data_IF_203125183783
#
_entry.id   IF_203125183783
#
_cell.length_a   1.000
_cell.length_b   1.000
_cell.length_c   1.000
_cell.angle_alpha   90.00
_cell.angle_beta   90.00
_cell.angle_gamma   90.00
#
_symmetry.space_group_name_H-M   'P 1'
#
loop_
_entity.id
_entity.type
_entity.pdbx_description
1 polymer ?
#
# COMPACT_ATOMS: atom_id res chain seq x y z
N UNK A 1 18.36 -6.46 -12.53
CA UNK A 1 17.01 -6.63 -12.11
C UNK A 1 15.58 -6.36 -10.99
N UNK A 2 14.74 -5.81 -10.92
CA UNK A 2 14.51 -5.18 -10.02
C UNK A 2 13.22 -6.17 -9.90
N UNK A 3 12.62 -6.65 -8.84
CA UNK A 3 11.55 -7.23 -8.57
C UNK A 3 10.68 -6.01 -7.59
N UNK A 4 9.75 -6.06 -7.79
CA UNK A 4 8.16 -4.98 -7.39
C UNK A 4 7.11 -6.48 -6.81
N UNK A 5 6.95 -6.88 -5.41
CA UNK A 5 5.77 -7.79 -4.88
C UNK A 5 4.39 -6.86 -4.70
N UNK A 6 3.64 -7.50 -4.58
CA UNK A 6 2.21 -7.02 -3.67
C UNK A 6 1.59 -5.55 -4.49
N UNK A 7 1.89 -5.59 -5.95
CA UNK A 7 1.48 -4.09 -6.46
C UNK A 7 0.00 -3.94 -5.75
N UNK A 8 -1.04 -5.08 -5.33
CA UNK A 8 -2.28 -4.77 -5.02
C UNK A 8 -2.44 -3.64 -3.66
N UNK A 9 -1.43 -4.02 -3.06
CA UNK A 9 -1.50 -2.88 -1.76
C UNK A 9 -0.85 -1.75 -2.33
N UNK A 10 -0.88 -1.48 -2.44
CA UNK A 10 -0.62 0.06 -2.85
C UNK A 10 -1.25 1.16 -2.33
N UNK A 11 -0.70 2.08 -1.91
CA UNK A 11 -1.45 2.93 -1.00
C UNK A 11 -1.09 4.39 -1.76
N UNK A 12 -1.97 5.18 -1.95
CA UNK A 12 -2.18 6.49 -2.56
C UNK A 12 -2.72 7.61 -1.27
N UNK A 13 -2.18 8.49 -1.28
CA UNK A 13 -2.45 9.73 -0.57
C UNK A 13 -3.78 10.14 -1.00
N UNK A 14 -4.21 11.13 -0.05
CA UNK A 14 -5.89 11.89 -0.48
C UNK A 14 -6.73 11.03 -1.17
N UNK A 15 -7.39 12.00 -2.13
CA UNK A 15 -8.56 11.46 -2.69
C UNK A 15 -8.15 11.09 -3.64
N UNK A 16 -6.68 10.64 -4.61
CA UNK A 16 -6.32 10.26 -5.63
C UNK A 16 -6.53 8.91 -6.32
N UNK A 17 -7.50 7.97 -5.67
CA UNK A 17 -8.19 7.00 -6.15
C UNK A 17 -9.49 7.40 -6.83
N UNK A 18 -10.06 7.98 -6.64
CA UNK A 18 -11.33 8.73 -7.17
C UNK A 18 -10.56 9.75 -8.18
N UNK A 19 -9.89 10.50 -7.93
CA UNK A 19 -9.57 12.00 -8.97
C UNK A 19 -8.64 11.76 -9.81
N UNK A 20 -7.59 10.63 -9.94
CA UNK A 20 -6.57 10.96 -10.76
C UNK A 20 -7.15 10.34 -12.03
N UNK A 21 -7.00 10.75 -13.00
CA UNK A 21 -7.32 10.08 -14.54
C UNK A 21 -6.39 9.63 -15.51
N UNK A 22 -6.35 8.91 -16.04
CA UNK A 22 -5.23 7.97 -17.11
C UNK A 22 -6.11 8.65 -18.72
N UNK A 23 -5.57 9.14 -19.07
CA UNK A 23 -5.96 9.41 -20.26
C UNK A 23 -4.81 9.09 -21.59
N UNK A 24 -5.67 8.36 -22.79
CA UNK A 24 -5.21 8.16 -23.73
C UNK A 24 -6.22 8.32 -24.94
N UNK A 25 -5.11 8.38 -26.41
CA UNK A 25 -5.69 8.51 -27.46
C UNK A 25 -5.77 7.60 -28.55
N UNK A 26 -6.76 7.34 -29.13
CA UNK A 26 -6.16 5.79 -29.94
C UNK A 26 -5.89 6.71 -31.34
N UNK A 27 -5.89 7.95 -32.16
CA UNK A 27 -5.64 8.19 -32.93
C UNK A 27 -6.78 8.91 -34.16
N UNK A 28 -7.80 8.26 -33.47
CA UNK A 28 -9.04 8.82 -34.43
C UNK A 28 -9.70 10.18 -33.56
N UNK A 29 -10.06 10.78 -34.59
CA UNK A 29 -10.85 12.15 -33.93
C UNK A 29 -11.91 11.90 -33.38
N UNK A 30 -12.07 12.71 -31.66
CA UNK A 30 -12.93 12.51 -30.75
C UNK A 30 -12.88 10.91 -30.43
N UNK A 31 -11.63 10.68 -29.80
CA UNK A 31 -11.43 9.06 -29.52
C UNK A 31 -10.34 9.14 -28.24
N UNK A 32 -11.59 10.51 -27.04
CA UNK A 32 -10.10 10.49 -25.95
C UNK A 32 -11.19 9.36 -25.42
N UNK A 33 -10.05 7.93 -23.94
CA UNK A 33 -10.06 7.01 -23.81
C UNK A 33 -9.48 7.86 -22.70
N UNK A 34 -10.62 7.48 -21.34
CA UNK A 34 -10.24 7.95 -20.00
C UNK A 34 -10.49 7.21 -18.92
N UNK A 35 -9.70 6.63 -18.05
CA UNK A 35 -9.94 5.50 -16.67
C UNK A 35 -9.12 5.99 -15.64
N UNK A 36 -10.41 6.29 -14.61
CA UNK A 36 -9.70 6.18 -13.11
C UNK A 36 -9.07 5.24 -12.58
N UNK A 37 -8.04 5.50 -11.91
CA UNK A 37 -7.02 4.79 -10.75
C UNK A 37 -7.73 3.99 -10.07
N UNK A 38 -8.78 4.02 -9.44
CA UNK A 38 -9.89 2.93 -8.99
C UNK A 38 -9.80 2.09 -9.86
N UNK A 39 -10.52 2.11 -11.08
CA UNK A 39 -11.19 0.72 -12.67
C UNK A 39 -9.44 0.45 -12.27
N UNK A 40 -8.46 1.18 -13.05
CA UNK A 40 -7.20 0.99 -13.31
C UNK A 40 -6.73 -0.40 -12.39
N UNK A 41 -6.64 0.14 -10.97
CA UNK A 41 -5.85 -1.15 -9.71
C UNK A 41 -6.89 -2.11 -9.53
N UNK A 42 -8.47 -2.25 -9.85
CA UNK A 42 -9.05 -3.24 -10.11
C UNK A 42 -8.85 -4.45 -11.15
N UNK A 43 -8.23 -3.87 -12.32
CA UNK A 43 -8.51 -4.10 -13.64
C UNK A 43 -6.50 -4.98 -13.99
N UNK A 44 -5.87 -3.91 -13.77
CA UNK A 44 -4.44 -4.26 -13.80
C UNK A 44 -3.57 -3.28 -13.12
N UNK A 45 -3.37 -3.76 -11.62
CA UNK A 45 -2.33 -2.50 -10.34
C UNK A 45 -0.77 -2.58 -10.82
N UNK A 46 -0.58 -4.14 -11.63
CA UNK A 46 1.23 -3.93 -11.99
C UNK A 46 1.51 -2.48 -13.34
N UNK A 47 0.25 -2.58 -13.95
CA UNK A 47 0.19 -0.99 -14.61
C UNK A 47 0.65 0.14 -14.60
N UNK A 48 -0.45 0.05 -12.92
CA UNK A 48 -0.41 1.56 -12.10
C UNK A 48 0.97 1.94 -11.90
N UNK A 49 2.01 0.84 -11.33
CA UNK A 49 3.38 1.27 -11.30
C UNK A 49 4.20 1.38 -12.41
N UNK A 50 4.06 0.00 -13.13
CA UNK A 50 4.84 0.34 -14.34
C UNK A 50 5.08 1.57 -15.19
N UNK A 51 4.09 2.20 -15.76
CA UNK A 51 3.38 3.54 -16.37
C UNK A 51 3.86 4.79 -15.48
N UNK A 52 4.02 4.14 -13.98
CA UNK A 52 4.77 5.28 -13.43
C UNK A 52 6.66 5.95 -13.38
N UNK A 53 6.93 4.26 -12.95
CA UNK A 53 8.28 4.12 -13.07
C UNK A 53 8.86 4.67 -14.81
N UNK A 54 8.36 3.88 -15.61
CA UNK A 54 8.38 4.52 -16.96
C UNK A 54 8.60 5.94 -17.18
N UNK A 55 7.27 6.68 -17.12
CA UNK A 55 7.29 7.88 -16.78
C UNK A 55 8.24 9.33 -16.23
N UNK A 56 9.32 8.05 -15.28
CA UNK A 56 10.55 8.96 -13.97
C UNK A 56 11.46 8.76 -14.78
N UNK A 57 11.69 7.73 -15.54
CA UNK A 57 12.69 7.31 -16.45
C UNK A 57 13.51 8.22 -17.75
N UNK A 58 14.62 8.33 -17.73
CA UNK A 58 15.00 9.79 -18.93
C UNK A 58 14.58 8.81 -20.17
N UNK A 59 14.31 9.96 -21.16
CA UNK A 59 13.31 9.56 -22.58
C UNK A 59 14.14 9.19 -23.73
N UNK A 60 15.28 8.31 -23.67
CA UNK A 60 15.99 7.65 -24.68
C UNK A 60 15.40 6.49 -25.28
N UNK A 61 16.14 5.92 -26.29
CA UNK A 61 16.18 4.63 -26.39
C UNK A 61 16.63 3.47 -25.86
N UNK A 62 17.31 3.71 -24.56
CA UNK A 62 17.37 2.70 -23.51
C UNK A 62 16.06 2.18 -22.60
N UNK A 63 15.42 3.32 -22.52
CA UNK A 63 14.14 3.72 -21.47
C UNK A 63 13.49 2.24 -21.82
N UNK A 64 12.98 2.25 -22.81
CA UNK A 64 12.15 0.51 -23.06
C UNK A 64 13.00 -1.23 -22.54
N UNK A 65 14.58 -0.56 -22.84
CA UNK A 65 15.46 -2.30 -22.31
C UNK A 65 15.38 -1.58 -20.72
N UNK A 66 15.53 -0.92 -20.33
CA UNK A 66 15.45 -0.29 -18.63
C UNK A 66 13.98 -1.42 -17.82
N UNK A 67 12.99 -0.94 -18.70
CA UNK A 67 11.72 -1.29 -18.16
C UNK A 67 11.62 -2.58 -18.13
N UNK A 68 11.78 -3.25 -19.62
CA UNK A 68 12.01 -4.63 -19.65
C UNK A 68 13.16 -5.60 -18.38
N UNK A 69 13.63 -4.85 -17.65
CA UNK A 69 14.40 -5.28 -16.85
C UNK A 69 13.73 -5.10 -15.49
N UNK A 70 12.66 -4.64 -15.40
CA UNK A 70 11.67 -4.41 -14.13
C UNK A 70 10.48 -5.33 -14.18
N UNK A 71 10.50 -6.22 -12.97
CA UNK A 71 9.16 -7.52 -12.86
C UNK A 71 8.62 -6.97 -12.04
N UNK A 72 7.16 -7.18 -12.33
CA UNK A 72 6.05 -6.54 -10.94
C UNK A 72 4.83 -7.30 -10.83
N UNK A 73 4.69 -8.15 -9.74
CA UNK A 73 3.36 -9.11 -9.03
C UNK A 73 2.51 -8.39 -8.40
N UNK A 74 1.62 -8.89 -8.72
CA UNK A 74 0.29 -8.37 -8.11
C UNK A 74 -0.09 -9.39 -6.12
N UNK A 75 0.37 -10.28 -6.34
CA UNK A 75 0.76 -10.63 -5.25
C UNK A 75 2.25 -10.93 -4.74
N UNK A 76 2.49 -11.79 -3.63
CA UNK A 76 3.93 -11.56 -2.92
C UNK A 76 4.64 -13.06 -3.36
N UNK A 77 4.39 -13.59 -4.39
CA UNK A 77 4.86 -14.61 -5.25
C UNK A 77 5.41 -14.42 -6.20
N UNK A 78 6.72 -14.40 -6.52
CA UNK A 78 7.77 -14.63 -7.83
C UNK A 78 7.76 -15.90 -7.84
N UNK A 79 8.37 -16.17 -9.61
CA UNK A 79 8.60 -17.52 -10.11
C UNK A 79 10.06 -17.69 -10.05
N UNK A 80 10.85 -16.27 -10.03
CA UNK A 80 12.03 -15.89 -10.25
C UNK A 80 13.57 -16.61 -8.94
N UNK A 81 12.77 -17.99 -8.15
CA UNK A 81 13.32 -18.49 -7.03
C UNK A 81 14.85 -19.10 -7.65
N UNK A 82 15.18 -19.48 -8.28
CA UNK A 82 16.53 -20.02 -9.27
C UNK A 82 17.55 -18.91 -9.27
N UNK A 83 17.71 -17.65 -8.68
CA UNK A 83 17.88 -16.34 -8.74
C UNK A 83 18.18 -16.06 -7.51
N UNK A 84 19.70 -15.46 -6.97
CA UNK A 84 19.75 -15.11 -5.85
C UNK A 84 19.26 -13.59 -6.46
N UNK A 85 18.58 -13.35 -5.53
CA UNK A 85 17.82 -12.27 -4.98
C UNK A 85 18.06 -11.65 -3.48
N UNK A 86 18.23 -10.18 -3.87
CA UNK A 86 18.59 -9.55 -1.99
C UNK A 86 17.49 -8.93 -2.33
N UNK A 87 16.78 -8.72 -0.97
CA UNK A 87 15.87 -7.93 -0.31
C UNK A 87 16.70 -6.54 -0.33
N UNK A 88 15.52 -5.58 -1.35
CA UNK A 88 15.90 -4.17 -0.96
C UNK A 88 14.77 -3.51 0.33
N UNK A 89 15.99 -3.06 1.25
CA UNK A 89 15.05 -1.88 1.85
C UNK A 89 15.43 -0.73 2.18
N UNK A 90 14.21 0.18 1.79
CA UNK A 90 13.94 1.72 1.66
C UNK A 90 14.99 2.41 2.22
N UNK A 91 16.14 3.87 2.24
CA UNK A 91 16.27 4.09 2.77
C UNK A 91 15.52 5.17 3.91
N UNK A 92 15.51 5.41 5.40
CA UNK A 92 14.75 5.58 6.60
C UNK A 92 14.37 7.04 6.32
N UNK A 93 13.45 7.24 5.74
CA UNK A 93 12.17 8.46 5.61
C UNK A 93 11.87 9.27 6.76
N UNK A 94 12.13 10.32 6.50
CA UNK A 94 11.38 11.41 8.02
C UNK A 94 9.87 11.51 7.79
N UNK A 95 9.21 11.24 8.30
CA UNK A 95 7.82 10.81 8.08
C UNK A 95 7.35 12.37 8.00
N UNK A 96 6.63 12.94 7.47
CA UNK A 96 6.13 14.60 7.90
C UNK A 96 5.03 13.83 8.77
N UNK A 97 5.16 14.87 10.19
CA UNK A 97 3.71 14.55 11.16
C UNK A 97 2.88 14.43 11.06
N UNK A 98 1.71 13.92 11.55
CA UNK A 98 0.42 13.87 11.05
C UNK A 98 -0.31 15.02 11.69
N UNK A 99 -1.03 15.59 10.93
CA UNK A 99 -1.74 17.08 11.08
C UNK A 99 -2.38 17.16 12.65
N UNK A 100 -2.04 17.87 13.22
CA UNK A 100 -1.77 18.37 14.91
C UNK A 100 -3.35 17.74 15.01
N UNK A 101 -4.72 18.20 14.37
CA UNK A 101 -5.74 17.34 14.73
C UNK A 101 -5.72 16.27 14.72
N UNK A 102 -5.61 15.49 13.47
CA UNK A 102 -5.20 13.92 13.15
C UNK A 102 -4.76 13.00 14.23
N UNK A 103 -3.30 13.83 14.56
CA UNK A 103 -2.53 12.95 15.97
C UNK A 103 -3.35 13.04 16.77
N UNK A 104 -3.72 14.27 17.51
CA UNK A 104 -4.94 14.23 18.42
C UNK A 104 -5.99 13.42 18.66
N UNK A 105 -6.55 13.20 17.63
CA UNK A 105 -7.82 12.36 17.48
C UNK A 105 -7.71 10.74 17.34
N UNK A 106 -6.27 10.70 17.11
CA UNK A 106 -5.65 9.28 17.06
C UNK A 106 -5.33 8.74 18.33
N UNK A 107 -4.35 9.54 18.86
CA UNK A 107 -3.70 9.29 20.58
C UNK A 107 -5.31 9.55 21.09
N UNK A 108 -6.18 9.79 21.05
CA UNK A 108 -7.41 9.62 22.05
C UNK A 108 -8.03 8.47 21.30
N UNK A 109 -8.22 7.93 20.29
CA UNK A 109 -8.69 6.58 19.89
C UNK A 109 -8.01 5.57 20.56
N UNK A 110 -6.49 5.55 20.65
CA UNK A 110 -5.91 4.68 21.06
C UNK A 110 -5.85 4.49 22.78
N UNK A 111 -6.25 5.94 23.21
CA UNK A 111 -6.10 5.95 24.83
C UNK A 111 -7.44 5.11 25.11
N UNK A 112 -8.61 5.68 24.47
CA UNK A 112 -10.02 4.95 24.70
C UNK A 112 -9.97 3.37 24.38
N UNK A 113 -9.28 2.70 23.52
CA UNK A 113 -8.90 1.40 23.06
C UNK A 113 -7.87 0.56 24.56
N UNK A 114 -6.94 1.24 24.60
CA UNK A 114 -6.39 0.51 25.73
C UNK A 114 -6.80 1.07 27.08
N UNK A 115 -7.76 1.98 27.28
CA UNK A 115 -8.96 1.97 28.56
C UNK A 115 -10.09 0.43 28.26
N UNK A 116 -10.07 0.40 27.31
CA UNK A 116 -11.24 -1.22 27.14
C UNK A 116 -10.44 -1.69 27.20
N UNK A 117 -9.11 -2.29 26.42
CA UNK A 117 -8.26 -3.34 27.13
C UNK A 117 -8.01 -3.31 28.04
N UNK A 118 -7.63 -2.71 29.06
CA UNK A 118 -7.18 -2.42 30.51
C UNK A 118 -9.01 -3.26 31.18
N UNK A 119 -10.07 -2.13 30.63
CA UNK A 119 -11.23 -3.04 31.95
C UNK A 119 -11.53 -4.34 31.09
N UNK A 120 -11.49 -4.84 30.13
CA UNK A 120 -11.45 -5.97 29.86
C UNK A 120 -10.52 -6.61 30.67
N UNK A 121 -9.31 -6.86 30.78
CA UNK A 121 -8.28 -7.62 31.45
C UNK A 121 -8.25 -7.54 33.04
N UNK A 122 -8.85 -6.86 33.59
CA UNK A 122 -9.36 -6.46 34.78
C UNK A 122 -10.55 -7.15 34.86
N UNK A 123 -11.33 -7.17 34.26
CA UNK A 123 -12.68 -8.05 33.95
C UNK A 123 -12.49 -9.52 33.95
N UNK A 124 -11.68 -10.00 33.52
CA UNK A 124 -10.86 -11.35 33.05
C UNK A 124 -10.38 -11.63 34.19
N UNK A 125 -9.37 -10.69 35.01
CA UNK A 125 -8.36 -11.29 35.93
C UNK A 125 -9.79 -11.32 36.98
N UNK A 126 -10.76 -10.45 37.22
CA UNK A 126 -11.56 -10.35 38.41
C UNK A 126 -12.16 -11.53 38.25
N UNK A 127 -13.08 -12.15 36.85
CA UNK A 127 -13.50 -13.38 36.72
C UNK A 127 -12.88 -14.92 36.86
N UNK A 128 -11.65 -14.72 37.10
CA UNK A 128 -10.59 -15.78 37.46
C UNK A 128 -10.48 -15.94 39.04
N UNK A 129 -10.28 -14.93 39.36
CA UNK A 129 -10.23 -14.58 40.96
C UNK A 129 -11.65 -14.96 41.58
N UNK A 130 -12.47 -14.89 41.79
CA UNK A 130 -14.34 -15.54 41.81
C UNK A 130 -14.18 -16.72 41.35
N UNK A 131 -13.90 -17.03 39.96
CA UNK A 131 -13.95 -18.66 40.13
C UNK A 131 -12.72 -19.71 40.79
N UNK A 132 -11.62 -19.24 41.40
CA UNK A 132 -10.75 -19.78 42.04
C UNK A 132 -11.26 -19.95 43.74
N UNK A 133 -12.07 -18.81 44.16
CA UNK A 133 -12.78 -18.54 45.26
C UNK A 133 -13.71 -19.70 45.66
N UNK A 134 -14.77 -19.98 44.52
CA UNK A 134 -15.54 -20.65 44.53
C UNK A 134 -15.28 -22.33 44.44
N UNK A 135 -14.21 -22.87 43.88
CA UNK A 135 -13.33 -24.35 44.14
C UNK A 135 -12.49 -24.57 45.56
N UNK A 136 -12.56 -23.29 46.19
CA UNK A 136 -11.72 -23.61 47.51
C UNK A 136 -12.83 -23.96 48.73
#
# INVERSE_FOLDING_TARGET
>A
MCIVLNAKDISVTGRKMTDKIYYWHTGYIGHLKERRLKDQMEKDPTEVIRKAVLRMLPRNRLRDDRDRKMRIFSGSEHPFHDRALEPFVMPPRQVREMRPRARRALIRAQKKEQGRAAAASTKEEGAKNAKAEIIA
#
